data_IF_207463222696
#
_entry.id   IF_207463222696
#
_cell.length_a   1.000
_cell.length_b   1.000
_cell.length_c   1.000
_cell.angle_alpha   90.00
_cell.angle_beta   90.00
_cell.angle_gamma   90.00
#
_symmetry.space_group_name_H-M   'P 1'
#
loop_
_entity.id
_entity.type
_entity.pdbx_description
1 polymer ?
#
# COMPACT_ATOMS: atom_id res chain seq x y z
N UNK A 1 11.87 -8.12 6.41
CA UNK A 1 12.00 -8.61 7.90
C UNK A 1 13.84 -8.34 7.94
N UNK A 2 14.84 -7.74 8.38
CA UNK A 2 15.88 -7.29 8.93
C UNK A 2 15.48 -7.11 10.40
N UNK A 3 16.54 -8.36 11.24
CA UNK A 3 16.54 -8.00 12.59
C UNK A 3 17.93 -7.58 13.12
N UNK A 4 18.56 -6.56 12.69
CA UNK A 4 19.65 -5.80 13.36
C UNK A 4 19.66 -5.86 14.27
N UNK A 5 20.49 -5.95 15.43
CA UNK A 5 20.82 -6.15 16.98
C UNK A 5 21.40 -5.06 17.53
N UNK A 6 20.52 -4.15 17.88
CA UNK A 6 21.27 -2.86 18.45
C UNK A 6 21.37 -3.11 20.06
N UNK A 7 22.18 -3.85 19.75
CA UNK A 7 22.94 -3.94 21.90
C UNK A 7 22.91 -2.70 21.99
N UNK A 8 22.18 -2.00 23.23
CA UNK A 8 21.86 -1.17 23.77
C UNK A 8 23.27 -1.50 25.21
N UNK A 9 24.68 -0.82 24.87
CA UNK A 9 25.83 -1.14 25.56
C UNK A 9 25.19 0.05 26.79
N UNK A 10 24.92 0.16 28.27
CA UNK A 10 24.63 0.49 29.29
C UNK A 10 25.83 1.13 29.68
N UNK A 11 25.51 2.98 29.43
CA UNK A 11 26.11 4.01 29.57
C UNK A 11 25.49 4.34 31.39
N UNK A 12 26.54 2.95 32.26
CA UNK A 12 26.18 3.26 34.06
C UNK A 12 28.06 3.22 34.33
N UNK A 13 28.69 4.15 33.78
CA UNK A 13 29.99 4.41 34.59
C UNK A 13 29.86 4.80 35.48
N UNK A 14 29.40 4.03 36.77
CA UNK A 14 29.58 4.89 38.38
C UNK A 14 30.95 5.46 38.81
N UNK A 15 30.70 6.62 39.04
CA UNK A 15 32.35 7.27 39.63
C UNK A 15 33.20 6.25 40.55
N UNK A 16 34.33 6.69 40.65
CA UNK A 16 34.87 5.47 40.88
C UNK A 16 35.79 5.63 42.16
N UNK A 17 34.80 5.26 43.54
CA UNK A 17 34.59 5.56 44.63
C UNK A 17 36.29 5.06 44.92
N UNK A 18 37.20 5.72 44.96
CA UNK A 18 38.57 6.40 45.20
C UNK A 18 38.38 5.79 46.93
N UNK A 19 38.86 4.72 47.80
CA UNK A 19 38.87 4.26 48.94
C UNK A 19 40.12 5.36 49.94
N UNK A 20 39.14 6.14 50.27
CA UNK A 20 40.07 7.01 51.11
C UNK A 20 40.14 6.28 52.28
N UNK A 21 42.02 5.82 52.85
CA UNK A 21 42.48 4.99 53.30
C UNK A 21 42.37 5.55 54.18
N UNK A 22 40.74 5.03 55.14
CA UNK A 22 41.20 5.91 56.96
C UNK A 22 42.17 4.86 57.64
N UNK A 23 43.60 5.44 57.65
CA UNK A 23 44.67 5.15 58.76
C UNK A 23 43.98 5.55 60.10
N UNK A 24 43.28 4.12 60.42
CA UNK A 24 42.81 4.60 62.25
C UNK A 24 43.84 4.20 62.60
N UNK A 25 44.76 5.25 62.88
CA UNK A 25 45.31 5.91 63.35
C UNK A 25 45.48 5.42 65.39
N UNK A 26 46.40 4.57 65.70
CA UNK A 26 46.97 3.98 66.81
C UNK A 26 45.44 4.59 67.79
N UNK A 27 44.83 3.90 68.59
CA UNK A 27 43.84 4.63 69.39
C UNK A 27 44.81 4.40 70.78
N UNK A 28 45.24 5.67 71.18
CA UNK A 28 46.20 5.68 72.47
C UNK A 28 44.88 5.29 73.39
N UNK A 29 44.82 4.15 74.41
CA UNK A 29 43.65 4.04 75.16
C UNK A 29 43.65 4.57 76.37
N UNK A 30 42.59 4.75 76.70
CA UNK A 30 42.12 6.16 77.74
C UNK A 30 43.16 5.86 78.78
N UNK A 31 43.39 6.84 79.33
CA UNK A 31 44.64 6.61 80.24
C UNK A 31 44.30 7.05 82.17
N UNK A 32 43.87 5.68 82.18
CA UNK A 32 42.98 4.95 83.33
C UNK A 32 44.39 5.47 84.39
N UNK A 33 43.81 6.00 85.69
CA UNK A 33 45.04 5.86 86.61
C UNK A 33 46.43 4.67 87.18
N UNK A 34 46.93 5.04 87.01
CA UNK A 34 48.31 4.13 86.74
C UNK A 34 48.25 2.98 88.32
N UNK A 35 48.27 3.52 89.12
CA UNK A 35 47.69 3.14 90.78
C UNK A 35 46.23 2.69 91.12
N UNK A 36 46.20 1.72 92.20
CA UNK A 36 44.74 1.16 92.61
C UNK A 36 44.92 1.40 94.17
N UNK A 37 46.43 1.88 94.78
CA UNK A 37 46.24 2.37 96.49
C UNK A 37 47.19 3.56 96.06
N UNK A 38 46.43 4.32 97.02
CA UNK A 38 47.06 5.65 97.63
C UNK A 38 48.49 5.39 98.22
N UNK A 39 49.67 5.91 97.35
CA UNK A 39 50.84 5.97 98.09
C UNK A 39 51.12 6.87 99.05
N UNK A 40 50.78 8.25 98.97
CA UNK A 40 51.52 9.14 99.41
C UNK A 40 50.19 8.86 101.22
N UNK A 41 51.35 9.39 102.63
CA UNK A 41 50.86 9.78 103.66
C UNK A 41 49.52 10.71 103.59
N UNK A 42 49.60 11.64 103.17
CA UNK A 42 48.67 12.96 103.19
C UNK A 42 47.83 12.77 102.57
N UNK A 43 47.18 11.91 101.47
CA UNK A 43 45.95 11.24 101.04
C UNK A 43 45.78 9.90 101.41
N UNK A 44 46.41 9.42 102.08
CA UNK A 44 46.22 8.23 103.17
C UNK A 44 45.04 9.25 104.28
N UNK A 45 45.47 9.73 104.98
CA UNK A 45 44.92 11.00 105.91
C UNK A 45 43.75 11.28 105.52
N UNK A 46 43.82 12.51 104.00
CA UNK A 46 42.67 12.92 103.79
C UNK A 46 41.35 11.61 103.83
N UNK A 47 41.69 10.60 102.96
CA UNK A 47 40.73 9.30 103.12
C UNK A 47 40.31 9.43 104.38
N UNK A 48 41.16 8.45 105.58
CA UNK A 48 40.78 8.30 106.60
C UNK A 48 39.84 9.10 107.22
N UNK A 49 40.18 10.74 107.07
CA UNK A 49 39.23 12.02 108.00
C UNK A 49 38.09 11.89 107.06
N UNK A 50 38.08 11.69 105.64
CA UNK A 50 36.43 11.53 105.39
C UNK A 50 35.54 10.35 105.88
N UNK A 51 36.03 9.35 105.61
CA UNK A 51 35.96 7.78 106.10
C UNK A 51 35.55 8.27 107.36
N UNK A 52 36.15 8.67 108.39
CA UNK A 52 35.98 9.39 109.93
C UNK A 52 34.73 9.71 110.36
N UNK A 53 34.57 10.82 109.00
CA UNK A 53 33.67 11.84 109.48
C UNK A 53 32.58 11.60 108.72
N UNK A 54 32.28 9.92 107.59
CA UNK A 54 30.52 9.59 106.73
C UNK A 54 30.73 8.96 108.15
N UNK A 55 30.98 8.01 108.76
CA UNK A 55 30.92 7.18 110.25
C UNK A 55 30.42 7.98 111.00
N UNK A 56 30.63 8.86 111.59
CA UNK A 56 30.06 10.18 112.73
C UNK A 56 28.85 10.48 112.01
N UNK A 57 28.32 11.05 110.73
CA UNK A 57 27.68 11.56 110.25
C UNK A 57 25.98 10.11 110.22
N UNK A 58 26.99 8.62 109.64
CA UNK A 58 26.22 7.98 109.41
C UNK A 58 25.78 7.69 111.28
N UNK A 59 26.56 7.74 112.17
CA UNK A 59 25.70 7.56 113.68
C UNK A 59 24.78 8.54 113.91
N UNK A 60 25.18 10.05 114.14
CA UNK A 60 24.27 11.00 114.23
C UNK A 60 22.85 11.09 113.64
N UNK A 61 22.56 10.44 112.01
CA UNK A 61 21.20 10.44 111.29
C UNK A 61 20.79 9.06 111.90
N UNK A 62 20.87 8.42 112.83
CA UNK A 62 20.18 7.22 113.39
C UNK A 62 19.26 7.70 114.51
N UNK A 63 19.93 9.31 115.40
CA UNK A 63 19.68 8.97 116.87
C UNK A 63 18.16 9.29 117.03
N UNK A 64 17.76 10.33 115.92
CA UNK A 64 15.94 10.48 116.13
C UNK A 64 15.35 8.98 116.53
N UNK A 65 15.87 7.81 115.50
CA UNK A 65 15.34 6.95 115.46
C UNK A 65 15.08 5.84 116.71
N UNK A 66 16.90 6.21 117.16
CA UNK A 66 17.20 5.87 118.85
C UNK A 66 16.38 6.18 119.67
N UNK A 67 15.55 7.46 119.95
CA UNK A 67 14.99 8.14 120.61
C UNK A 67 13.39 7.47 120.61
N UNK A 68 12.90 7.64 119.35
CA UNK A 68 11.76 6.85 119.03
C UNK A 68 11.69 5.34 119.24
N UNK A 69 12.35 4.66 119.45
CA UNK A 69 12.30 3.44 120.06
C UNK A 69 12.70 3.10 122.07
N UNK A 70 12.54 3.49 122.56
CA UNK A 70 13.65 3.96 123.87
C UNK A 70 13.93 2.30 124.46
N UNK A 71 12.65 1.78 124.31
CA UNK A 71 12.91 0.26 125.32
C UNK A 71 13.47 -0.99 124.11
N UNK A 72 13.85 -0.74 123.30
CA UNK A 72 14.47 -1.70 122.50
C UNK A 72 15.64 -1.49 122.93
N UNK A 73 16.47 0.45 122.63
CA UNK A 73 17.57 0.33 122.85
C UNK A 73 17.76 0.68 124.09
N UNK A 74 17.65 0.66 125.11
CA UNK A 74 17.94 0.73 126.69
C UNK A 74 19.00 -0.33 126.59
N UNK A 75 18.20 -1.67 126.21
CA UNK A 75 19.17 -2.85 126.19
C UNK A 75 20.47 -2.65 125.91
N UNK A 76 20.75 -2.08 124.90
CA UNK A 76 21.82 -2.20 123.73
C UNK A 76 22.47 -0.76 123.96
N UNK A 77 22.50 0.21 124.31
CA UNK A 77 23.64 1.68 124.35
C UNK A 77 23.61 2.04 125.89
N UNK A 78 22.37 1.55 126.63
CA UNK A 78 22.61 1.88 128.21
C UNK A 78 21.75 3.25 128.57
N UNK A 79 20.91 3.56 129.27
CA UNK A 79 20.31 4.61 129.90
C UNK A 79 20.80 5.74 129.64
N UNK A 80 22.70 5.77 130.31
CA UNK A 80 23.42 7.55 129.68
C UNK A 80 23.20 7.26 128.77
N UNK A 81 23.43 6.95 127.30
CA UNK A 81 23.38 7.02 125.70
C UNK A 81 22.06 7.33 125.86
N UNK A 82 20.89 7.16 125.88
CA UNK A 82 19.49 7.49 125.66
C UNK A 82 18.85 8.58 126.37
N UNK A 83 19.56 9.19 127.59
CA UNK A 83 19.67 10.55 128.37
C UNK A 83 20.24 11.28 127.57
N UNK A 84 21.65 11.31 127.46
CA UNK A 84 22.24 11.96 126.09
C UNK A 84 21.43 12.29 125.28
N UNK A 85 20.81 11.05 124.25
CA UNK A 85 20.11 11.32 123.07
C UNK A 85 19.06 12.17 123.01
N UNK A 86 18.15 11.78 124.49
CA UNK A 86 16.70 12.61 124.63
C UNK A 86 17.22 14.41 125.14
N UNK A 87 18.17 14.44 125.32
CA UNK A 87 18.84 15.39 125.84
C UNK A 87 18.66 15.82 124.68
N UNK A 88 19.93 15.93 123.60
CA UNK A 88 19.78 16.08 122.27
C UNK A 88 19.44 16.64 121.29
N UNK A 89 17.64 15.60 121.60
CA UNK A 89 16.71 15.64 120.44
C UNK A 89 15.68 16.62 121.14
N UNK A 90 15.75 16.61 122.38
CA UNK A 90 14.72 18.43 123.36
C UNK A 90 15.73 19.25 122.62
N UNK A 91 16.85 19.47 122.83
CA UNK A 91 17.57 20.63 122.20
C UNK A 91 17.10 21.18 121.08
N UNK A 92 17.55 19.96 120.13
CA UNK A 92 17.18 20.27 118.75
C UNK A 92 15.49 20.17 118.71
N UNK A 93 14.64 20.01 119.39
CA UNK A 93 12.96 20.24 119.26
C UNK A 93 13.16 22.05 119.49
N UNK A 94 13.70 22.13 120.92
CA UNK A 94 13.24 23.32 121.45
C UNK A 94 14.39 24.71 120.63
N UNK A 95 15.21 24.08 119.45
CA UNK A 95 15.91 24.67 118.15
C UNK A 95 14.85 24.88 117.29
N UNK A 96 14.30 23.87 116.70
CA UNK A 96 13.01 23.51 115.84
C UNK A 96 12.06 24.69 116.14
N UNK A 97 11.38 24.62 117.42
CA UNK A 97 10.24 25.43 117.73
C UNK A 97 10.91 27.29 117.78
N UNK A 98 12.49 27.20 118.29
CA UNK A 98 12.55 28.70 117.88
C UNK A 98 13.11 29.19 116.38
N UNK A 99 13.21 28.11 115.71
CA UNK A 99 13.45 28.50 114.47
C UNK A 99 11.74 28.35 113.97
N UNK A 100 10.82 27.79 113.73
CA UNK A 100 9.35 27.83 113.33
C UNK A 100 8.77 29.18 113.70
N UNK A 101 8.86 29.43 115.61
CA UNK A 101 8.24 31.36 115.51
C UNK A 101 8.83 31.90 114.99
N UNK A 102 9.84 31.65 114.03
CA UNK A 102 10.87 32.87 113.39
C UNK A 102 10.20 33.43 112.38
N UNK A 103 9.62 32.22 111.50
CA UNK A 103 9.08 32.74 109.90
C UNK A 103 8.27 33.99 110.21
N UNK A 104 8.27 34.68 111.54
CA UNK A 104 7.51 36.15 111.11
C UNK A 104 8.13 37.49 111.66
N UNK A 105 9.13 37.70 111.09
CA UNK A 105 10.07 39.09 110.28
C UNK A 105 10.30 39.59 112.03
N UNK A 106 11.23 39.31 112.13
CA UNK A 106 12.57 40.11 113.77
C UNK A 106 13.59 39.95 112.78
N UNK A 107 14.34 40.98 113.80
CA UNK A 107 15.59 41.34 113.26
C UNK A 107 16.93 40.38 113.04
N UNK A 108 17.59 40.18 112.05
CA UNK A 108 18.63 39.28 112.27
C UNK A 108 19.91 39.63 112.92
N UNK A 109 20.31 40.61 113.54
CA UNK A 109 21.24 40.45 114.71
C UNK A 109 20.80 40.37 116.09
N UNK A 110 19.49 40.64 116.40
CA UNK A 110 19.42 39.65 117.83
C UNK A 110 19.16 38.59 117.72
N UNK A 111 18.65 37.99 116.54
CA UNK A 111 18.68 36.48 115.70
C UNK A 111 19.27 35.74 115.89
N UNK A 112 20.42 35.89 116.02
CA UNK A 112 22.18 35.42 115.61
C UNK A 112 22.34 35.23 116.93
N UNK A 113 22.18 36.16 118.37
CA UNK A 113 22.64 35.91 119.61
C UNK A 113 21.86 35.01 120.52
N UNK A 114 20.47 34.36 120.04
CA UNK A 114 20.13 33.00 121.14
C UNK A 114 20.41 32.12 120.27
N UNK A 115 20.33 32.21 118.85
CA UNK A 115 20.95 30.99 118.25
C UNK A 115 22.25 29.93 118.53
N UNK A 116 23.52 30.92 118.49
CA UNK A 116 24.59 31.19 118.61
C UNK A 116 24.85 30.14 119.80
N UNK A 117 24.25 30.28 121.15
CA UNK A 117 24.24 29.40 122.54
C UNK A 117 23.74 27.88 121.80
N UNK A 118 22.54 27.90 121.48
CA UNK A 118 21.75 26.72 121.33
C UNK A 118 22.52 25.79 119.89
N UNK A 119 22.82 26.34 119.01
CA UNK A 119 23.53 25.95 118.32
C UNK A 119 24.83 24.87 118.55
N UNK A 120 25.67 25.73 119.58
CA UNK A 120 26.97 25.47 120.00
C UNK A 120 26.43 24.51 121.84
N UNK A 121 25.06 24.61 121.92
CA UNK A 121 24.89 23.20 122.96
C UNK A 121 24.53 22.35 121.99
N UNK A 122 23.57 21.98 121.37
CA UNK A 122 23.47 20.97 120.06
C UNK A 122 24.91 20.74 120.10
N UNK A 123 25.71 21.44 119.23
CA UNK A 123 27.36 20.91 119.00
C UNK A 123 27.68 19.94 119.91
N UNK A 124 28.09 20.41 121.47
CA UNK A 124 28.38 19.88 122.54
C UNK A 124 27.91 18.68 122.89
N UNK A 125 26.11 18.65 123.06
CA UNK A 125 25.76 17.45 123.18
C UNK A 125 25.87 16.77 121.81
N UNK A 126 25.92 17.10 120.90
CA UNK A 126 26.24 15.66 119.73
C UNK A 126 27.66 15.20 119.65
N UNK A 127 28.80 16.00 120.63
CA UNK A 127 29.66 15.89 120.37
C UNK A 127 29.82 14.88 121.90
N UNK A 128 29.31 14.60 122.70
CA UNK A 128 29.12 14.49 123.91
C UNK A 128 28.50 13.23 123.65
N UNK A 129 27.09 12.45 122.75
CA UNK A 129 26.47 11.40 122.30
C UNK A 129 27.40 10.55 121.05
N UNK A 130 28.21 11.61 120.56
CA UNK A 130 29.69 10.45 119.95
C UNK A 130 30.30 10.14 120.59
N UNK A 131 30.74 10.50 122.04
CA UNK A 131 31.82 10.29 122.49
C UNK A 131 31.57 8.83 123.33
N UNK A 132 30.04 9.18 123.85
CA UNK A 132 29.78 8.13 124.40
C UNK A 132 29.89 6.72 123.36
N UNK A 133 28.93 7.05 122.83
CA UNK A 133 28.98 5.52 121.32
C UNK A 133 29.82 5.50 120.77
N UNK A 134 31.25 6.16 120.64
CA UNK A 134 32.75 5.93 120.23
C UNK A 134 33.11 5.22 121.49
N UNK A 135 33.20 5.57 122.37
CA UNK A 135 33.63 4.60 124.11
C UNK A 135 33.15 3.23 123.65
N UNK A 136 31.39 2.58 123.50
CA UNK A 136 31.45 0.95 122.98
C UNK A 136 31.31 0.74 122.09
N UNK A 137 32.09 0.66 121.18
CA UNK A 137 32.22 0.22 119.74
C UNK A 137 30.68 -0.68 119.42
N UNK A 138 30.74 -1.41 120.11
CA UNK A 138 29.63 -2.69 119.79
C UNK A 138 28.19 -1.83 120.00
N UNK A 139 27.93 -0.88 120.47
CA UNK A 139 26.75 -0.19 120.42
C UNK A 139 26.78 0.64 119.38
N UNK A 140 27.80 1.44 119.12
CA UNK A 140 27.79 2.34 117.40
C UNK A 140 28.20 1.37 116.27
N UNK A 141 28.89 0.09 116.38
CA UNK A 141 28.21 -0.89 115.38
C UNK A 141 26.73 -1.60 115.18
N UNK A 142 26.55 -1.91 116.19
CA UNK A 142 24.82 -1.85 116.41
C UNK A 142 23.99 -0.58 114.98
N UNK A 143 24.13 0.22 116.06
CA UNK A 143 23.53 1.41 115.04
C UNK A 143 24.37 1.62 113.69
N UNK A 144 25.14 1.27 113.29
CA UNK A 144 25.24 1.54 111.93
C UNK A 144 24.71 0.74 110.64
N UNK A 145 24.78 -0.69 111.50
CA UNK A 145 23.75 -1.83 110.99
C UNK A 145 22.26 -1.25 110.60
N UNK A 146 22.09 -0.33 111.31
CA UNK A 146 20.58 -0.44 111.44
C UNK A 146 19.80 1.15 110.50
N UNK A 147 19.65 0.67 109.37
CA UNK A 147 19.73 1.74 108.58
C UNK A 147 18.00 1.80 108.32
N UNK A 148 17.61 1.28 108.57
CA UNK A 148 15.61 1.41 108.78
C UNK A 148 15.26 2.82 109.14
N UNK A 149 15.82 3.28 110.25
CA UNK A 149 15.66 4.55 111.16
C UNK A 149 16.26 5.73 110.50
N UNK A 150 16.76 6.09 109.44
CA UNK A 150 17.25 7.31 108.44
C UNK A 150 16.36 8.10 107.73
N UNK A 151 15.91 9.53 107.87
CA UNK A 151 15.36 10.22 107.10
C UNK A 151 16.16 10.05 105.78
N UNK A 152 15.07 10.75 104.71
CA UNK A 152 15.59 10.33 102.79
C UNK A 152 16.68 11.28 103.04
N UNK A 153 16.27 12.71 103.26
CA UNK A 153 17.61 13.76 102.93
C UNK A 153 18.88 13.14 103.64
N UNK A 154 18.96 12.43 104.81
CA UNK A 154 20.38 12.27 105.71
C UNK A 154 20.63 11.14 104.98
N UNK A 155 20.19 9.87 104.38
CA UNK A 155 20.91 8.99 103.39
C UNK A 155 21.26 9.55 101.96
N UNK A 156 20.61 10.13 101.44
CA UNK A 156 20.83 11.16 100.13
C UNK A 156 22.27 11.88 100.29
N UNK A 157 22.53 12.29 101.74
CA UNK A 157 23.83 12.91 102.13
C UNK A 157 24.79 12.28 102.19
N UNK A 158 24.78 11.06 102.84
CA UNK A 158 25.36 9.77 102.94
C UNK A 158 25.72 9.21 101.44
N UNK A 159 24.54 9.41 100.56
CA UNK A 159 25.34 8.47 99.71
C UNK A 159 26.22 9.73 98.63
N UNK A 160 25.90 10.74 98.46
CA UNK A 160 26.53 11.93 98.22
C UNK A 160 28.13 11.64 98.96
N UNK A 161 28.29 11.85 99.62
CA UNK A 161 29.48 11.83 100.48
C UNK A 161 30.53 10.43 100.51
N UNK A 162 29.99 9.42 100.29
CA UNK A 162 30.11 7.90 99.56
C UNK A 162 30.61 8.10 97.67
N UNK A 163 29.78 9.04 96.84
CA UNK A 163 29.95 9.35 95.84
C UNK A 163 31.46 10.29 95.82
N UNK A 164 31.60 11.45 97.12
CA UNK A 164 32.73 12.27 97.03
C UNK A 164 34.21 11.30 97.40
N UNK A 165 33.87 10.31 97.89
CA UNK A 165 35.06 9.72 98.57
C UNK A 165 35.26 9.00 97.33
N UNK A 166 34.85 8.46 96.81
CA UNK A 166 35.02 7.62 95.47
C UNK A 166 35.54 8.76 94.25
N UNK A 167 35.27 9.55 94.01
CA UNK A 167 35.58 10.54 93.29
C UNK A 167 37.15 11.06 93.91
N UNK A 168 37.44 11.80 95.30
CA UNK A 168 38.25 11.72 95.79
C UNK A 168 39.62 10.78 95.60
N UNK A 169 39.02 9.57 95.73
CA UNK A 169 40.25 8.47 95.73
C UNK A 169 40.53 8.66 94.20
N UNK A 170 39.84 8.73 93.15
CA UNK A 170 40.32 8.81 92.17
C UNK A 170 41.09 9.68 91.27
N UNK A 171 40.88 10.96 92.34
CA UNK A 171 41.56 12.34 92.15
C UNK A 171 42.90 11.72 92.95
N UNK A 172 43.25 11.32 93.91
CA UNK A 172 44.09 10.94 95.05
C UNK A 172 45.22 10.22 94.05
N UNK A 173 44.68 9.57 93.51
CA UNK A 173 45.19 8.33 92.36
C UNK A 173 45.61 8.74 91.76
N UNK A 174 44.99 9.60 90.74
CA UNK A 174 45.89 10.36 89.48
C UNK A 174 47.25 11.24 89.78
N UNK A 175 48.27 10.88 89.03
CA UNK A 175 49.58 11.35 88.33
C UNK A 175 49.04 13.16 88.37
N UNK A 176 49.56 14.41 88.64
CA UNK A 176 49.35 15.27 87.95
C UNK A 176 49.93 15.54 85.92
N UNK A 177 50.91 14.77 85.70
CA UNK A 177 51.51 14.06 84.58
C UNK A 177 50.43 13.66 83.82
N UNK A 178 49.40 12.38 84.54
CA UNK A 178 48.48 11.74 83.74
C UNK A 178 47.20 12.67 83.66
N UNK A 179 46.86 13.64 84.32
CA UNK A 179 46.00 14.36 84.07
C UNK A 179 45.95 15.16 83.35
N UNK A 180 47.65 15.81 83.29
CA UNK A 180 47.72 16.52 81.47
C UNK A 180 47.79 15.87 80.37
N UNK A 181 48.20 14.48 80.28
CA UNK A 181 47.95 13.58 79.33
C UNK A 181 46.63 13.29 78.66
N UNK A 182 46.02 12.91 80.03
CA UNK A 182 44.12 13.11 79.81
C UNK A 182 43.86 13.81 79.27
N UNK A 183 44.32 15.33 79.25
CA UNK A 183 43.70 16.56 78.66
C UNK A 183 44.43 16.75 77.65
N UNK A 184 45.28 16.55 77.12
CA UNK A 184 45.78 17.00 75.63
C UNK A 184 45.55 15.55 74.59
N UNK A 185 45.44 14.39 75.25
CA UNK A 185 44.57 13.36 74.99
C UNK A 185 43.20 13.73 73.88
N UNK A 186 42.40 14.29 75.14
CA UNK A 186 41.04 14.90 74.81
C UNK A 186 40.92 15.76 74.01
N UNK A 187 42.07 16.85 73.65
CA UNK A 187 42.40 18.03 72.95
C UNK A 187 42.87 17.50 71.73
N UNK A 188 43.39 16.35 71.59
CA UNK A 188 43.23 15.77 70.40
C UNK A 188 42.58 15.06 69.30
N UNK A 189 41.58 14.12 70.52
CA UNK A 189 40.46 13.77 69.90
C UNK A 189 39.57 14.57 69.43
N UNK A 190 39.58 15.85 70.16
CA UNK A 190 38.78 17.14 69.44
C UNK A 190 38.59 18.04 68.53
N UNK A 191 40.35 17.91 68.06
CA UNK A 191 40.91 18.49 67.30
C UNK A 191 40.53 17.91 65.75
N UNK A 192 40.75 16.01 66.15
CA UNK A 192 40.50 15.29 64.83
C UNK A 192 38.90 14.60 64.64
N UNK A 193 38.26 15.11 65.30
CA UNK A 193 36.78 14.98 65.17
C UNK A 193 36.34 16.09 64.51
N UNK A 194 36.93 17.31 64.57
CA UNK A 194 36.38 18.59 64.10
C UNK A 194 36.97 18.67 62.84
N UNK A 195 38.53 18.11 62.35
CA UNK A 195 38.42 17.91 61.13
C UNK A 195 37.62 16.85 60.01
N UNK A 196 37.47 15.86 60.95
CA UNK A 196 36.27 14.62 60.51
C UNK A 196 35.15 15.50 60.10
N UNK A 197 34.78 16.04 60.74
CA UNK A 197 33.68 17.07 60.89
C UNK A 197 33.84 17.88 59.37
N UNK A 198 34.62 18.77 59.37
CA UNK A 198 34.93 19.38 58.21
C UNK A 198 34.48 18.58 56.67
N UNK A 199 35.20 17.75 56.84
CA UNK A 199 35.34 16.60 55.77
C UNK A 199 34.42 15.86 55.46
N UNK A 200 33.34 15.73 56.64
CA UNK A 200 31.99 15.24 56.07
C UNK A 200 31.16 16.24 55.41
N UNK A 201 30.98 17.57 56.43
CA UNK A 201 29.95 18.54 55.75
C UNK A 201 30.49 18.85 54.40
N UNK A 202 31.75 19.09 54.04
CA UNK A 202 32.29 19.11 52.64
C UNK A 202 31.89 17.76 51.25
N UNK A 203 31.75 16.85 52.01
CA UNK A 203 31.61 15.53 51.51
C UNK A 203 29.66 15.90 50.84
N UNK A 204 29.38 15.93 52.40
CA UNK A 204 27.73 16.92 52.25
C UNK A 204 27.05 17.32 51.68
N UNK A 205 27.82 18.71 51.23
CA UNK A 205 28.31 19.70 50.25
C UNK A 205 27.52 19.23 49.20
N UNK A 206 29.13 18.76 48.43
CA UNK A 206 29.38 17.93 47.13
C UNK A 206 28.32 17.14 47.11
N UNK A 207 28.13 16.13 47.73
CA UNK A 207 27.13 15.14 47.27
C UNK A 207 25.35 16.01 46.91
N UNK A 208 25.15 17.10 47.75
CA UNK A 208 23.86 17.44 47.68
C UNK A 208 23.80 18.20 46.54
N UNK A 209 25.41 18.94 45.75
CA UNK A 209 25.39 19.93 44.40
C UNK A 209 25.41 18.84 43.53
N UNK A 210 26.00 17.44 43.49
CA UNK A 210 25.58 16.69 42.42
C UNK A 210 24.44 15.68 42.90
N UNK A 211 23.49 15.78 43.58
CA UNK A 211 21.93 15.76 43.62
C UNK A 211 21.30 16.79 42.80
N UNK A 212 21.09 18.15 42.98
CA UNK A 212 20.98 19.00 42.55
C UNK A 212 21.35 19.13 41.01
N UNK A 213 22.52 19.23 40.60
CA UNK A 213 23.20 18.71 38.84
C UNK A 213 21.93 17.58 38.45
N UNK A 214 21.72 16.38 38.91
CA UNK A 214 21.67 15.45 38.40
C UNK A 214 19.94 15.33 38.13
N UNK A 215 19.01 16.65 39.31
CA UNK A 215 17.54 16.52 39.01
C UNK A 215 17.35 17.39 37.75
N UNK A 216 18.54 18.76 38.02
CA UNK A 216 18.13 19.83 37.20
C UNK A 216 18.67 18.62 35.97
N UNK A 217 19.68 17.72 35.29
CA UNK A 217 19.46 17.40 34.09
C UNK A 217 18.57 16.28 33.59
N UNK A 218 17.84 15.72 34.68
CA UNK A 218 16.85 14.84 34.63
C UNK A 218 15.60 15.53 34.40
N UNK A 219 15.29 16.65 34.77
CA UNK A 219 14.26 17.60 34.48
C UNK A 219 14.32 17.95 32.91
N UNK A 220 15.64 18.51 32.72
CA UNK A 220 15.97 18.74 31.05
C UNK A 220 15.34 17.77 30.15
N UNK A 221 15.77 16.65 30.83
CA UNK A 221 15.90 15.54 29.39
C UNK A 221 14.03 15.11 29.81
N UNK A 222 13.67 15.56 30.64
CA UNK A 222 12.02 15.06 30.64
C UNK A 222 11.29 15.91 30.26
N UNK A 223 11.67 17.44 30.12
CA UNK A 223 10.82 18.33 28.73
C UNK A 223 11.15 17.84 27.68
N UNK A 224 12.16 17.80 26.94
CA UNK A 224 12.80 17.04 25.73
C UNK A 224 11.61 15.84 25.73
N UNK A 225 11.51 14.90 26.37
CA UNK A 225 10.62 13.59 26.49
C UNK A 225 9.72 14.20 26.07
N UNK A 226 8.58 15.16 27.08
CA UNK A 226 7.33 15.40 26.63
C UNK A 226 7.04 16.49 25.39
N UNK A 227 8.21 17.54 24.84
CA UNK A 227 7.79 17.50 23.68
C UNK A 227 8.72 16.85 22.00
N UNK A 228 9.00 15.86 22.47
CA UNK A 228 8.96 14.53 21.26
C UNK A 228 8.27 13.97 21.34
N UNK A 229 7.22 13.84 22.64
CA UNK A 229 5.95 13.11 22.48
C UNK A 229 5.29 13.74 22.14
N UNK A 230 5.12 15.12 22.39
CA UNK A 230 3.86 16.18 21.73
C UNK A 230 4.29 16.14 19.74
N UNK A 231 5.36 16.62 19.31
CA UNK A 231 5.82 16.61 17.97
C UNK A 231 5.30 14.86 17.32
N UNK A 232 5.50 14.25 18.02
CA UNK A 232 5.06 12.41 17.52
C UNK A 232 3.90 12.37 17.47
N UNK A 233 2.76 12.82 18.29
CA UNK A 233 1.79 12.73 18.43
C UNK A 233 0.95 13.78 17.51
N UNK A 234 1.11 15.11 16.52
CA UNK A 234 1.06 15.62 15.62
C UNK A 234 1.56 15.32 14.40
N UNK A 235 2.60 14.33 14.77
CA UNK A 235 2.80 13.97 13.14
C UNK A 235 2.25 12.84 12.68
N UNK A 236 1.62 11.89 13.91
CA UNK A 236 0.92 10.79 13.58
C UNK A 236 -0.54 11.37 13.37
N UNK A 237 -1.31 12.31 14.06
CA UNK A 237 -2.60 13.03 13.81
C UNK A 237 -2.42 13.62 12.25
N UNK A 238 -1.70 14.17 12.00
CA UNK A 238 -1.06 14.49 10.29
C UNK A 238 -1.20 13.76 9.17
N UNK A 239 -0.52 12.29 9.70
CA UNK A 239 -0.06 11.58 8.56
C UNK A 239 -1.65 10.96 8.68
N UNK A 240 -2.29 9.89 9.86
CA UNK A 240 -3.81 9.73 9.50
C UNK A 240 -4.74 10.25 8.72
N UNK A 241 -4.81 11.84 8.98
CA UNK A 241 -5.42 12.90 8.63
C UNK A 241 -5.58 12.72 7.29
N UNK A 242 -3.69 13.04 6.86
CA UNK A 242 -3.47 13.10 5.16
C UNK A 242 -3.87 11.99 4.63
N UNK A 243 -3.59 10.89 5.51
CA UNK A 243 -3.62 9.32 4.80
C UNK A 243 -5.09 8.93 4.39
N UNK A 244 -6.36 9.38 5.69
CA UNK A 244 -7.41 8.95 5.53
C UNK A 244 -8.23 10.13 3.76
N UNK A 245 -7.64 11.40 3.88
CA UNK A 245 -8.17 12.39 3.18
C UNK A 245 -7.20 11.99 1.78
N UNK A 246 -6.42 11.33 1.79
CA UNK A 246 -5.84 10.44 0.20
C UNK A 246 -6.91 9.67 -0.38
N UNK A 247 -7.38 8.66 0.87
CA UNK A 247 -8.11 7.22 0.54
C UNK A 247 -8.92 7.98 0.03
N UNK A 248 -9.92 8.78 0.45
CA UNK A 248 -11.18 9.22 -0.01
C UNK A 248 -11.16 9.79 -1.23
N UNK A 249 -10.09 10.81 -1.34
CA UNK A 249 -9.81 11.27 -2.64
C UNK A 249 -9.99 10.30 -3.82
N UNK A 250 -8.80 9.27 -3.58
CA UNK A 250 -8.17 8.03 -4.79
C UNK A 250 -9.69 7.53 -4.80
N UNK A 251 -10.63 6.83 -3.54
CA UNK A 251 -11.84 6.15 -3.94
C UNK A 251 -12.61 6.89 -5.03
N UNK A 252 -12.96 8.66 -4.24
CA UNK A 252 -13.98 9.51 -5.13
C UNK A 252 -13.50 9.48 -6.60
N UNK A 253 -12.34 9.33 -6.82
CA UNK A 253 -11.59 9.17 -8.34
C UNK A 253 -11.96 8.07 -9.42
N UNK A 254 -11.53 7.29 -8.62
CA UNK A 254 -12.00 5.61 -9.06
C UNK A 254 -13.57 5.53 -9.26
N UNK A 255 -14.50 5.79 -8.67
CA UNK A 255 -16.01 6.15 -8.39
C UNK A 255 -16.01 6.47 -10.16
N UNK A 256 -15.97 8.27 -10.66
CA UNK A 256 -15.80 8.45 -11.39
C UNK A 256 -15.44 7.64 -12.30
N UNK A 257 -14.07 7.40 -12.52
CA UNK A 257 -13.15 6.99 -13.79
C UNK A 257 -13.89 5.55 -14.08
N UNK A 258 -14.55 4.87 -12.99
CA UNK A 258 -15.29 3.90 -13.52
C UNK A 258 -16.66 3.95 -14.03
N UNK A 259 -17.38 4.86 -13.54
CA UNK A 259 -18.56 5.53 -14.46
C UNK A 259 -18.37 6.00 -15.93
N UNK A 260 -17.14 6.61 -15.89
CA UNK A 260 -16.52 7.38 -17.22
C UNK A 260 -16.31 6.22 -18.15
N UNK A 261 -15.62 4.74 -17.83
CA UNK A 261 -15.53 3.95 -18.04
C UNK A 261 -16.85 3.12 -18.70
N UNK A 262 -17.54 2.94 -17.80
CA UNK A 262 -18.73 1.98 -17.83
C UNK A 262 -19.68 3.20 -19.07
N UNK A 263 -20.11 4.48 -19.50
CA UNK A 263 -20.49 5.21 -20.85
C UNK A 263 -19.66 4.74 -21.74
N UNK A 264 -18.21 5.06 -21.53
CA UNK A 264 -17.46 4.60 -22.62
C UNK A 264 -17.88 3.17 -23.28
N UNK A 265 -17.73 2.33 -22.29
CA UNK A 265 -17.95 0.87 -23.17
C UNK A 265 -19.70 0.74 -23.36
N UNK A 266 -20.52 1.52 -22.81
CA UNK A 266 -21.72 1.73 -23.38
C UNK A 266 -22.11 2.43 -24.78
N UNK A 267 -21.32 3.48 -24.88
CA UNK A 267 -21.74 3.87 -26.15
C UNK A 267 -20.45 3.08 -27.60
N UNK A 268 -19.44 2.56 -26.74
CA UNK A 268 -19.03 1.76 -28.06
C UNK A 268 -19.87 0.05 -28.41
N UNK A 269 -20.56 -0.65 -27.40
CA UNK A 269 -21.87 -1.34 -27.69
C UNK A 269 -22.79 -0.83 -28.34
N UNK A 270 -22.98 0.35 -28.42
CA UNK A 270 -24.45 0.71 -28.98
C UNK A 270 -23.71 1.22 -30.43
N UNK A 271 -22.19 1.65 -30.77
CA UNK A 271 -21.71 2.04 -32.33
C UNK A 271 -21.48 0.35 -32.87
N UNK A 272 -21.07 -0.43 -32.10
CA UNK A 272 -21.01 -1.81 -32.95
C UNK A 272 -22.22 -2.68 -33.03
N UNK A 273 -23.32 -1.98 -32.36
CA UNK A 273 -24.72 -3.01 -32.74
C UNK A 273 -25.18 -2.06 -34.15
N UNK A 274 -25.24 -0.55 -34.25
CA UNK A 274 -25.38 0.18 -35.12
C UNK A 274 -24.65 -0.15 -36.35
N UNK A 275 -23.23 -0.49 -36.54
CA UNK A 275 -22.31 -0.45 -37.25
C UNK A 275 -22.60 -2.37 -37.63
N UNK A 276 -23.14 -3.37 -37.17
CA UNK A 276 -23.46 -4.55 -37.29
C UNK A 276 -24.99 -4.42 -38.05
N UNK A 277 -26.12 -3.53 -37.38
CA UNK A 277 -27.60 -3.35 -38.66
C UNK A 277 -27.03 -2.92 -40.20
N UNK A 278 -25.97 -2.00 -40.71
CA UNK A 278 -25.41 -1.24 -40.87
C UNK A 278 -24.84 -2.19 -42.01
N UNK A 279 -23.85 -3.01 -42.27
CA UNK A 279 -23.48 -3.95 -42.67
C UNK A 279 -24.38 -5.23 -42.84
N UNK A 280 -25.50 -6.02 -42.21
CA UNK A 280 -26.68 -6.62 -42.87
C UNK A 280 -27.45 -6.46 -43.30
N UNK A 281 -27.76 -4.82 -43.40
CA UNK A 281 -28.64 -4.22 -44.58
C UNK A 281 -27.76 -4.01 -45.38
N UNK A 282 -26.73 -3.49 -45.77
CA UNK A 282 -25.93 -3.26 -46.84
C UNK A 282 -25.48 -4.64 -47.45
N UNK A 283 -25.61 -5.83 -46.94
CA UNK A 283 -25.13 -7.35 -47.26
C UNK A 283 -26.85 -7.74 -47.89
N UNK A 284 -27.55 -7.26 -47.36
CA UNK A 284 -28.87 -7.74 -47.81
C UNK A 284 -29.64 -6.66 -49.29
N UNK A 285 -29.15 -5.98 -49.49
CA UNK A 285 -29.21 -5.19 -50.63
C UNK A 285 -28.44 -5.18 -51.85
N UNK A 286 -27.16 -5.70 -51.19
CA UNK A 286 -25.86 -5.97 -52.31
C UNK A 286 -27.00 -7.19 -53.01
N UNK A 287 -27.32 -8.17 -52.19
CA UNK A 287 -27.36 -9.39 -52.27
C UNK A 287 -28.73 -9.45 -53.25
N UNK A 288 -30.13 -8.28 -52.76
CA UNK A 288 -30.77 -8.15 -54.01
C UNK A 288 -30.68 -7.57 -55.16
N UNK A 289 -29.87 -6.48 -55.06
CA UNK A 289 -28.89 -6.16 -56.34
C UNK A 289 -28.42 -6.71 -57.55
N UNK A 290 -27.45 -7.89 -56.63
CA UNK A 290 -26.92 -9.03 -57.47
C UNK A 290 -28.19 -10.07 -58.07
N UNK A 291 -29.19 -10.28 -57.52
CA UNK A 291 -30.01 -11.46 -57.65
C UNK A 291 -30.77 -10.59 -59.03
N UNK A 292 -31.09 -9.03 -58.99
CA UNK A 292 -32.21 -8.57 -59.93
C UNK A 292 -31.15 -8.51 -60.88
N UNK A 293 -29.88 -7.82 -60.99
CA UNK A 293 -28.58 -8.25 -62.02
C UNK A 293 -28.77 -9.67 -63.14
N UNK A 294 -28.66 -10.28 -61.64
CA UNK A 294 -28.63 -12.08 -62.54
C UNK A 294 -29.96 -12.44 -63.10
N UNK A 295 -31.33 -12.09 -62.47
CA UNK A 295 -32.62 -12.21 -63.33
C UNK A 295 -32.57 -11.37 -65.11
N UNK A 296 -32.01 -10.28 -64.82
CA UNK A 296 -32.03 -9.47 -66.01
C UNK A 296 -31.20 -9.80 -67.09
N UNK A 297 -29.65 -10.56 -66.59
CA UNK A 297 -28.99 -11.50 -67.60
C UNK A 297 -29.57 -12.74 -67.99
N UNK A 298 -30.03 -13.11 -67.24
CA UNK A 298 -30.91 -14.93 -67.94
C UNK A 298 -32.52 -14.06 -68.77
N UNK A 299 -32.74 -13.28 -68.57
CA UNK A 299 -33.99 -12.91 -69.51
C UNK A 299 -32.82 -12.07 -71.04
N UNK A 300 -31.62 -11.71 -70.81
CA UNK A 300 -31.14 -11.06 -72.03
C UNK A 300 -30.32 -12.69 -72.69
N UNK A 301 -30.15 -13.47 -72.00
CA UNK A 301 -29.46 -14.82 -72.12
C UNK A 301 -30.76 -15.66 -73.47
N UNK A 302 -32.06 -15.32 -72.19
CA UNK A 302 -32.86 -16.36 -73.12
C UNK A 302 -33.54 -15.45 -74.09
N UNK A 303 -33.45 -14.60 -74.29
CA UNK A 303 -33.83 -13.09 -75.65
C UNK A 303 -32.80 -13.82 -76.99
N UNK A 304 -31.33 -13.79 -76.05
CA UNK A 304 -30.44 -14.25 -77.64
C UNK A 304 -30.56 -15.32 -77.80
N UNK A 305 -30.78 -16.92 -76.87
CA UNK A 305 -31.46 -17.66 -77.63
C UNK A 305 -32.36 -18.12 -78.27
N UNK A 306 -33.27 -17.34 -77.64
CA UNK A 306 -34.68 -17.09 -78.70
C UNK A 306 -34.12 -16.84 -80.29
N UNK A 307 -33.42 -15.46 -80.41
CA UNK A 307 -33.02 -15.57 -81.66
C UNK A 307 -32.02 -16.11 -82.63
N UNK A 308 -30.82 -16.96 -81.78
CA UNK A 308 -30.37 -17.89 -82.17
C UNK A 308 -31.03 -18.97 -83.04
N UNK A 309 -32.20 -19.31 -81.73
CA UNK A 309 -32.54 -20.90 -82.59
C UNK A 309 -33.92 -19.98 -84.01
N UNK A 310 -34.29 -18.97 -83.96
CA UNK A 310 -34.85 -18.41 -84.99
C UNK A 310 -34.15 -18.50 -86.30
N UNK A 311 -33.17 -17.33 -86.03
CA UNK A 311 -31.93 -17.63 -87.11
C UNK A 311 -31.46 -19.21 -87.63
N UNK A 312 -30.94 -20.15 -86.66
CA UNK A 312 -30.88 -21.72 -87.21
C UNK A 312 -32.35 -21.57 -87.82
N UNK A 313 -33.15 -22.08 -87.54
CA UNK A 313 -34.54 -22.20 -88.37
C UNK A 313 -34.65 -21.68 -89.32
N UNK A 314 -34.57 -20.26 -89.90
CA UNK A 314 -34.51 -19.45 -91.03
C UNK A 314 -33.64 -19.86 -91.64
N UNK A 315 -32.47 -19.81 -91.47
CA UNK A 315 -30.95 -20.46 -92.31
C UNK A 315 -31.23 -21.90 -92.85
N UNK A 316 -31.93 -22.40 -91.51
CA UNK A 316 -31.95 -24.10 -92.36
C UNK A 316 -33.35 -24.42 -93.39
N UNK A 317 -34.41 -23.53 -93.27
CA UNK A 317 -35.86 -23.49 -94.23
C UNK A 317 -35.14 -22.44 -95.35
N UNK A 318 -34.22 -21.75 -95.83
CA UNK A 318 -33.52 -21.02 -96.49
C UNK A 318 -32.52 -22.12 -97.19
N UNK A 319 -31.73 -22.75 -96.85
CA UNK A 319 -31.03 -23.77 -97.36
C UNK A 319 -31.64 -25.19 -98.22
N UNK A 320 -32.64 -25.56 -96.90
CA UNK A 320 -33.97 -26.10 -97.85
C UNK A 320 -34.26 -25.92 -99.09
N UNK A 321 -34.93 -24.45 -99.20
CA UNK A 321 -35.63 -23.91 -100.56
C UNK A 321 -34.63 -23.61 -101.48
N UNK A 322 -33.02 -23.94 -100.83
CA UNK A 322 -31.97 -23.61 -101.91
C UNK A 322 -31.26 -25.10 -102.54
N UNK A 323 -31.57 -25.83 -101.54
CA UNK A 323 -31.64 -27.29 -102.89
C UNK A 323 -32.71 -27.72 -103.44
N UNK A 324 -33.48 -27.47 -102.83
CA UNK A 324 -35.06 -27.84 -104.16
C UNK A 324 -34.86 -26.74 -105.00
N UNK A 325 -34.62 -25.73 -105.34
CA UNK A 325 -34.53 -24.99 -106.18
C UNK A 325 -33.26 -25.45 -107.28
N UNK A 326 -32.01 -25.82 -106.19
CA UNK A 326 -30.75 -26.49 -106.96
C UNK A 326 -30.89 -27.87 -108.16
N UNK A 327 -31.40 -28.82 -107.04
CA UNK A 327 -32.31 -29.87 -107.60
C UNK A 327 -32.95 -29.45 -108.76
N UNK A 328 -34.48 -28.83 -108.91
CA UNK A 328 -34.81 -28.53 -110.17
C UNK A 328 -33.96 -27.87 -111.49
N UNK A 329 -33.12 -26.71 -110.98
CA UNK A 329 -32.29 -26.07 -111.67
C UNK A 329 -31.43 -27.83 -112.45
N UNK A 330 -30.92 -28.98 -111.74
CA UNK A 330 -30.13 -29.56 -112.49
C UNK A 330 -30.95 -30.55 -113.16
N UNK A 331 -32.14 -30.41 -113.15
CA UNK A 331 -33.37 -31.16 -113.63
C UNK A 331 -34.05 -30.47 -115.01
N UNK A 332 -33.98 -29.35 -114.83
CA UNK A 332 -34.23 -28.48 -116.18
C UNK A 332 -32.93 -28.46 -116.73
N UNK A 333 -31.93 -28.18 -116.07
CA UNK A 333 -30.92 -28.08 -116.83
C UNK A 333 -30.92 -29.27 -118.01
N UNK A 334 -31.14 -30.24 -117.85
CA UNK A 334 -30.95 -32.04 -118.31
C UNK A 334 -32.09 -32.34 -119.31
N UNK A 335 -33.34 -31.19 -119.15
CA UNK A 335 -34.09 -31.18 -119.88
C UNK A 335 -34.04 -30.06 -120.93
N UNK A 336 -33.40 -29.47 -120.78
CA UNK A 336 -32.29 -28.31 -121.43
C UNK A 336 -31.68 -28.63 -122.41
N UNK A 337 -30.61 -29.66 -122.04
CA UNK A 337 -29.43 -30.20 -123.03
C UNK A 337 -30.41 -31.25 -123.56
N UNK A 338 -31.44 -31.96 -123.14
CA UNK A 338 -32.26 -33.00 -124.21
C UNK A 338 -32.86 -31.88 -125.61
N UNK A 339 -33.41 -30.80 -124.81
CA UNK A 339 -34.55 -30.47 -126.25
C UNK A 339 -33.16 -29.85 -126.99
N UNK A 340 -32.18 -29.24 -126.71
CA UNK A 340 -31.19 -29.23 -127.39
C UNK A 340 -30.71 -29.88 -128.45
N UNK A 341 -30.39 -31.10 -127.82
CA UNK A 341 -29.61 -32.19 -128.70
C UNK A 341 -30.93 -32.81 -129.75
N UNK A 342 -32.15 -32.61 -129.42
CA UNK A 342 -33.53 -33.07 -130.18
C UNK A 342 -33.44 -31.50 -131.13
N UNK A 343 -33.14 -30.50 -130.75
CA UNK A 343 -33.37 -29.37 -131.70
C UNK A 343 -31.97 -29.55 -133.02
N UNK A 344 -30.99 -29.75 -132.54
CA UNK A 344 -30.04 -30.22 -133.43
C UNK A 344 -30.00 -30.95 -134.47
N UNK A 345 -31.07 -32.30 -133.88
CA UNK A 345 -31.30 -33.24 -134.74
C UNK A 345 -31.99 -32.62 -135.67
N UNK A 346 -32.80 -32.14 -135.44
CA UNK A 346 -34.11 -31.48 -136.07
C UNK A 346 -33.88 -30.69 -136.93
N UNK A 347 -32.63 -29.63 -136.69
CA UNK A 347 -31.84 -29.12 -137.75
C UNK A 347 -31.44 -29.80 -138.70
N UNK A 348 -30.51 -30.80 -138.47
CA UNK A 348 -29.86 -32.01 -139.29
C UNK A 348 -30.99 -32.34 -140.64
N UNK A 349 -31.98 -33.00 -140.12
CA UNK A 349 -33.07 -32.94 -140.57
C UNK A 349 -33.78 -31.88 -141.56
N UNK A 350 -33.66 -30.46 -141.02
CA UNK A 350 -34.32 -29.65 -141.96
C UNK A 350 -33.85 -28.93 -142.98
N UNK A 351 -32.19 -29.50 -142.67
CA UNK A 351 -30.81 -28.92 -143.82
C UNK A 351 -31.06 -29.99 -144.99
N UNK A 352 -31.37 -31.78 -144.36
CA UNK A 352 -31.85 -32.54 -145.58
C UNK A 352 -32.32 -32.40 -146.20
N UNK A 353 -33.90 -32.11 -145.27
CA UNK A 353 -35.25 -31.70 -145.98
C UNK A 353 -34.98 -30.47 -147.08
N UNK A 354 -34.14 -29.51 -147.51
CA UNK A 354 -34.18 -28.48 -148.01
C UNK A 354 -32.93 -28.86 -149.23
N UNK A 355 -32.19 -29.54 -149.09
CA UNK A 355 -31.30 -29.81 -149.90
C UNK A 355 -31.93 -30.85 -150.90
N UNK A 356 -32.59 -32.02 -150.27
CA UNK A 356 -33.58 -32.66 -151.07
C UNK A 356 -34.35 -31.79 -151.83
N UNK A 357 -35.29 -30.67 -150.89
CA UNK A 357 -35.62 -29.72 -152.21
C UNK A 357 -35.46 -28.96 -153.14
N UNK A 358 -33.80 -28.71 -152.97
CA UNK A 358 -33.23 -28.01 -153.87
C UNK A 358 -33.15 -28.76 -155.06
N UNK A 359 -32.70 -30.09 -154.38
CA UNK A 359 -32.42 -31.27 -155.46
C UNK A 359 -33.50 -31.46 -156.62
N UNK A 360 -34.46 -31.55 -155.59
CA UNK A 360 -35.64 -31.48 -156.71
C UNK A 360 -36.21 -30.56 -157.52
N UNK A 361 -36.29 -29.47 -157.08
CA UNK A 361 -35.98 -28.14 -157.96
C UNK A 361 -35.25 -28.09 -158.90
N UNK A 362 -34.07 -28.24 -159.20
CA UNK A 362 -32.73 -27.97 -159.92
C UNK A 362 -33.11 -29.74 -160.99
N UNK A 363 -33.81 -30.70 -160.24
CA UNK A 363 -34.63 -32.03 -161.53
C UNK A 363 -35.84 -31.37 -162.11
N UNK A 364 -36.26 -30.69 -161.65
CA UNK A 364 -37.29 -30.08 -162.15
C UNK A 364 -37.53 -29.30 -163.11
N UNK A 365 -36.34 -28.61 -162.92
CA UNK A 365 -36.13 -27.01 -163.83
C UNK A 365 -35.28 -27.65 -165.16
N UNK A 366 -34.29 -28.59 -164.86
CA UNK A 366 -33.83 -29.76 -165.75
C UNK A 366 -34.68 -30.14 -166.76
N UNK A 367 -35.71 -30.81 -166.35
CA UNK A 367 -36.92 -31.47 -167.04
C UNK A 367 -38.06 -30.74 -167.80
N UNK A 368 -38.08 -29.11 -167.09
CA UNK A 368 -38.30 -28.38 -167.61
C UNK A 368 -37.60 -27.79 -169.01
N UNK A 369 -36.48 -27.75 -168.89
CA UNK A 369 -35.67 -27.28 -169.86
C UNK A 369 -35.65 -28.34 -171.21
N UNK A 370 -35.31 -29.71 -170.45
CA UNK A 370 -35.73 -30.66 -171.66
C UNK A 370 -36.92 -30.69 -172.22
N UNK A 371 -38.07 -30.97 -171.40
CA UNK A 371 -39.14 -30.53 -172.25
C UNK A 371 -38.98 -29.32 -172.77
N UNK A 372 -38.72 -28.31 -172.87
CA UNK A 372 -38.61 -26.73 -174.06
C UNK A 372 -37.82 -27.63 -174.88
N UNK A 373 -37.08 -28.64 -175.24
CA UNK A 373 -35.97 -28.90 -175.98
C UNK A 373 -36.55 -29.74 -176.73
N UNK A 374 -37.53 -30.75 -176.33
CA UNK A 374 -38.18 -32.09 -177.09
C UNK A 374 -39.56 -31.37 -177.73
N UNK A 375 -40.15 -30.06 -177.52
CA UNK A 375 -41.31 -29.41 -178.03
C UNK A 375 -40.50 -28.56 -178.66
N UNK A 376 -39.38 -27.89 -178.53
CA UNK A 376 -38.76 -27.07 -180.00
C UNK A 376 -38.31 -28.09 -181.06
N UNK A 377 -38.17 -29.09 -180.77
CA UNK A 377 -37.33 -30.00 -181.88
C UNK A 377 -38.85 -30.89 -182.43
N UNK A 378 -39.96 -31.24 -181.64
CA UNK A 378 -41.15 -31.38 -182.60
C UNK A 378 -41.56 -30.42 -183.30
N UNK A 379 -41.76 -29.06 -182.66
CA UNK A 379 -42.62 -27.85 -183.50
C UNK A 379 -41.69 -28.17 -185.17
N UNK A 380 -40.21 -28.01 -184.82
CA UNK A 380 -39.46 -27.71 -186.31
C UNK A 380 -39.78 -29.40 -186.90
N UNK A 381 -40.01 -30.07 -186.41
CA UNK A 381 -40.05 -31.49 -187.61
C UNK A 381 -41.59 -31.15 -188.25
N UNK A 382 -42.52 -30.73 -187.11
CA UNK A 382 -43.72 -30.38 -187.45
C UNK A 382 -43.88 -29.47 -188.83
N UNK A 383 -43.03 -28.17 -188.38
CA UNK A 383 -42.79 -27.71 -189.62
C UNK A 383 -42.20 -27.89 -190.76
N UNK A 384 -40.77 -28.49 -190.64
CA UNK A 384 -40.77 -28.92 -192.30
C UNK A 384 -41.38 -29.64 -192.52
N UNK A 385 -42.27 -30.80 -192.30
CA UNK A 385 -42.98 -31.77 -193.05
C UNK A 385 -44.65 -30.79 -193.69
N UNK A 386 -44.87 -29.85 -192.58
CA UNK A 386 -46.17 -28.92 -193.12
C UNK A 386 -45.23 -28.04 -194.04
N UNK A 387 -44.34 -27.85 -194.24
CA UNK A 387 -43.51 -26.96 -195.21
C UNK A 387 -43.24 -27.75 -196.69
N UNK A 388 -43.18 -29.12 -196.40
CA UNK A 388 -43.16 -29.71 -197.68
C UNK A 388 -44.26 -29.62 -198.22
N UNK A 389 -45.00 -30.37 -198.04
CA UNK A 389 -45.89 -31.04 -198.16
C UNK A 389 -47.18 -29.70 -199.09
N UNK A 390 -46.76 -28.35 -198.55
CA UNK A 390 -47.47 -27.53 -199.22
C UNK A 390 -46.66 -26.97 -200.23
N UNK A 391 -45.44 -27.32 -200.75
CA UNK A 391 -44.37 -26.85 -202.15
C UNK A 391 -44.33 -27.68 -203.14
N UNK A 392 -44.97 -28.80 -202.70
CA UNK A 392 -45.45 -29.58 -203.80
C UNK A 392 -46.07 -29.81 -204.96
N UNK A 393 -47.49 -29.01 -204.48
CA UNK A 393 -48.84 -28.68 -205.14
C UNK A 393 -48.83 -27.88 -206.34
N UNK A 394 -48.13 -26.89 -205.97
CA UNK A 394 -47.84 -25.20 -207.02
C UNK A 394 -47.27 -25.09 -208.02
N UNK A 395 -47.29 -25.66 -208.87
CA UNK A 395 -45.61 -25.24 -210.85
C UNK A 395 -47.05 -25.72 -211.65
N UNK A 396 -47.88 -25.31 -211.71
CA UNK A 396 -48.55 -25.02 -213.19
C UNK A 396 -49.78 -24.86 -213.60
N UNK A 397 -49.97 -23.54 -214.47
CA UNK A 397 -51.22 -22.65 -215.22
C UNK A 397 -52.43 -22.42 -214.43
N UNK A 398 -52.30 -21.20 -214.23
CA UNK A 398 -53.58 -20.61 -214.76
C UNK A 398 -55.25 -21.05 -214.57
N UNK A 399 -55.74 -20.32 -213.33
CA UNK A 399 -57.13 -19.77 -213.20
C UNK A 399 -57.53 -18.91 -211.87
N UNK A 400 -57.98 -17.85 -211.94
CA UNK A 400 -59.15 -17.12 -211.64
C UNK A 400 -59.91 -17.49 -210.36
N UNK A 401 -59.96 -16.73 -209.43
CA UNK A 401 -61.37 -15.74 -208.46
C UNK A 401 -61.19 -16.82 -206.93
N UNK A 402 -61.79 -15.46 -206.13
CA UNK A 402 -62.41 -15.98 -204.66
C UNK A 402 -61.35 -15.09 -203.35
N UNK A 403 -61.90 -14.38 -202.46
CA UNK A 403 -63.01 -13.85 -202.18
C UNK A 403 -63.56 -14.84 -200.52
N UNK A 404 -63.48 -14.32 -199.43
CA UNK A 404 -63.58 -15.22 -198.20
C UNK A 404 -62.35 -14.81 -197.02
N UNK A 405 -62.68 -14.13 -195.73
CA UNK A 405 -63.75 -13.88 -194.75
C UNK A 405 -64.16 -14.91 -194.11
N UNK A 406 -63.67 -14.11 -192.33
CA UNK A 406 -63.83 -14.75 -191.29
C UNK A 406 -62.65 -14.53 -190.38
N UNK A 407 -62.87 -13.90 -189.05
CA UNK A 407 -63.45 -13.17 -188.03
C UNK A 407 -64.18 -13.94 -187.28
N UNK A 408 -62.93 -13.29 -185.70
CA UNK A 408 -63.28 -13.36 -184.33
C UNK A 408 -62.27 -12.84 -183.17
N UNK A 409 -62.50 -12.26 -182.22
CA UNK A 409 -63.68 -12.30 -181.10
C UNK A 409 -62.94 -13.50 -180.25
N UNK A 410 -63.20 -13.55 -178.80
CA UNK A 410 -63.19 -12.22 -177.77
C UNK A 410 -62.89 -12.57 -176.90
N UNK A 411 -62.33 -11.78 -175.61
CA UNK A 411 -62.31 -10.58 -175.31
C UNK A 411 -63.11 -9.93 -173.92
N UNK A 412 -62.71 -10.30 -172.73
CA UNK A 412 -62.52 -9.59 -171.52
C UNK A 412 -61.69 -10.17 -170.41
N UNK A 413 -61.29 -9.42 -169.47
CA UNK A 413 -61.93 -8.53 -168.68
C UNK A 413 -62.83 -8.98 -167.45
N UNK A 414 -61.71 -9.20 -166.31
CA UNK A 414 -62.51 -8.46 -164.66
C UNK A 414 -60.82 -8.35 -163.94
N UNK A 415 -60.65 -7.46 -162.50
CA UNK A 415 -61.66 -6.74 -161.86
C UNK A 415 -62.23 -7.85 -160.45
N UNK A 416 -60.97 -7.88 -159.30
CA UNK A 416 -60.95 -8.28 -157.90
C UNK A 416 -59.77 -7.66 -157.20
N UNK A 417 -59.70 -6.87 -155.92
CA UNK A 417 -60.01 -7.19 -154.77
C UNK A 417 -59.23 -8.55 -154.26
N UNK A 418 -58.58 -8.38 -152.98
CA UNK A 418 -58.31 -7.53 -151.83
C UNK A 418 -57.68 -7.30 -151.40
N UNK A 419 -57.82 -6.43 -149.63
CA UNK A 419 -57.09 -6.54 -149.18
C UNK A 419 -56.06 -7.31 -148.85
N UNK A 420 -55.20 -7.08 -147.65
CA UNK A 420 -54.21 -6.22 -147.08
C UNK A 420 -53.81 -6.05 -145.49
N UNK A 421 -53.13 -5.36 -145.04
CA UNK A 421 -52.36 -5.44 -143.87
C UNK A 421 -51.64 -6.35 -143.37
N UNK A 422 -50.20 -6.58 -143.37
CA UNK A 422 -49.28 -7.11 -142.59
C UNK A 422 -49.63 -5.93 -141.14
N UNK A 423 -49.28 -6.75 -140.07
CA UNK A 423 -49.18 -5.83 -138.85
C UNK A 423 -48.62 -6.55 -137.70
N UNK A 424 -47.23 -5.77 -137.56
CA UNK A 424 -46.20 -6.42 -136.83
C UNK A 424 -46.27 -5.31 -135.54
N UNK A 425 -46.74 -6.44 -134.38
CA UNK A 425 -46.20 -6.03 -133.17
C UNK A 425 -45.73 -7.35 -132.78
N UNK A 426 -44.71 -7.13 -131.55
CA UNK A 426 -45.32 -6.72 -130.62
C UNK A 426 -43.20 -6.06 -130.58
#
# INVERSE_FOLDING_TARGET
>A
MALDILALASFYQGPAMNKMGLKADASKKPVVPSKSKLTTIEAKRIMSVLEEAIYKVELVTVLSYVASNPEDMEKVLGEDILRAVRELLQEEAEMEEEWQLRDLDVSIEVQKSSLLPLIQQIKDSTKNVLRLLLSKPQAAGFLQMQTLGRSAGAQKFIDSLRELQGFLFEKLLTSPMEAKDKAQFIQDINKRNQRNQEVIDALENELTARRKSREAEVEKENFVIQELKTRLHQVLKFSESSLLRTKQEAEKQQKVDFRASQARVAKIQQEILMLRSQFHNLVTENREMEQALRKKKYKVETEIENWIQKYDTEMGEKQEEYEDLDLIHKEEKVQLEELQHRHDVLLEEFAQVREEREILAKRRLEAEQEMVRMVRAATLIQALWKGYLVRSLLRSKKKKRGKGKAKGKEKGKDKGKEKGKSKGKK
#
